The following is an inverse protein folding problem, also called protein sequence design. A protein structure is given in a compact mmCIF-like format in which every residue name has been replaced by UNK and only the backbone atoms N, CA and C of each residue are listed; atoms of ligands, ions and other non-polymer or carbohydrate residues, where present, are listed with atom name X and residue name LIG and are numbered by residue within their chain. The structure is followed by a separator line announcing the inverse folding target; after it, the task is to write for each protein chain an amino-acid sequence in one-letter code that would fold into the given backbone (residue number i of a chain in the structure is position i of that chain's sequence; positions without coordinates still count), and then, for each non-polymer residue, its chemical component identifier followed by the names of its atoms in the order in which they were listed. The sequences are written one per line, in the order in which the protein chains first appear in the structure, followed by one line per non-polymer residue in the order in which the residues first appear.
data_IF_761060393210
#
_entry.id   IF_761060393210
#
_cell.length_a   1.000
_cell.length_b   1.000
_cell.length_c   1.000
_cell.angle_alpha   90.00
_cell.angle_beta   90.00
_cell.angle_gamma   90.00
#
_symmetry.space_group_name_H-M   'P 1'
#
loop_
_entity.id
_entity.type
_entity.pdbx_description
1 polymer ?
#
# COMPACT_ATOMS: atom_id res chain seq x y z
N UNK A 1 -13.66 -3.39 -24.76
CA UNK A 1 -13.67 -2.46 -24.45
C UNK A 1 -13.83 -1.59 -22.86
N UNK A 2 -14.65 -2.17 -21.87
CA UNK A 2 -14.17 -2.52 -20.53
C UNK A 2 -12.77 -2.71 -20.04
N UNK A 3 -12.51 -3.88 -20.47
CA UNK A 3 -11.35 -3.95 -19.64
C UNK A 3 -10.23 -3.23 -20.08
N UNK A 4 -10.49 -2.70 -21.06
CA UNK A 4 -9.36 -1.73 -21.54
C UNK A 4 -9.00 0.07 -20.34
N UNK A 5 -10.32 -0.10 -19.86
CA UNK A 5 -10.51 1.05 -19.58
C UNK A 5 -10.40 0.54 -17.64
N UNK A 6 -10.69 0.01 -17.52
CA UNK A 6 -10.25 -0.82 -15.99
C UNK A 6 -8.70 -1.26 -16.04
N UNK A 7 -8.19 -1.80 -17.19
CA UNK A 7 -6.89 -1.60 -16.59
C UNK A 7 -6.17 -0.19 -17.06
N UNK A 8 -6.70 0.40 -17.67
CA UNK A 8 -6.03 1.93 -17.32
C UNK A 8 -6.24 3.24 -16.79
N UNK A 9 -7.72 3.03 -15.62
CA UNK A 9 -7.56 3.21 -14.31
C UNK A 9 -7.22 3.12 -13.43
N UNK A 10 -6.43 1.17 -13.32
CA UNK A 10 -5.85 0.83 -12.85
C UNK A 10 -4.31 1.69 -12.38
N UNK A 11 -3.94 1.42 -14.23
CA UNK A 11 -2.52 2.01 -14.40
C UNK A 11 -3.17 3.57 -13.62
N UNK A 12 -3.35 4.52 -13.82
CA UNK A 12 -3.95 5.83 -13.48
C UNK A 12 -3.81 5.83 -11.74
N UNK A 13 -4.50 4.91 -11.00
CA UNK A 13 -4.07 5.32 -9.47
C UNK A 13 -2.83 5.27 -9.48
N UNK A 14 -2.54 3.90 -9.72
CA UNK A 14 -0.96 3.29 -9.42
C UNK A 14 0.44 5.03 -9.80
N UNK A 15 0.26 5.44 -10.75
CA UNK A 15 0.81 6.58 -11.11
C UNK A 15 0.94 7.96 -10.10
N UNK A 16 -0.32 7.59 -9.63
CA UNK A 16 -0.97 8.77 -8.54
C UNK A 16 -0.38 8.76 -7.24
N UNK A 17 -0.21 7.28 -6.86
CA UNK A 17 0.05 6.56 -5.68
C UNK A 17 1.70 6.72 -5.55
N UNK A 18 2.38 5.92 -6.97
CA UNK A 18 3.99 6.85 -6.97
C UNK A 18 4.61 7.78 -6.68
N UNK A 19 3.34 8.65 -7.19
CA UNK A 19 4.21 10.20 -7.07
C UNK A 19 4.25 10.63 -5.70
N UNK A 20 2.76 10.40 -4.57
CA UNK A 20 2.76 10.32 -3.43
C UNK A 20 4.01 9.91 -2.74
N UNK A 21 4.28 8.72 -2.75
CA UNK A 21 5.06 8.10 -2.09
C UNK A 21 6.34 8.84 -2.64
N UNK A 22 6.85 8.73 -3.85
CA UNK A 22 7.96 9.93 -4.08
C UNK A 22 8.25 11.34 -3.91
N UNK A 23 6.87 11.50 -2.92
CA UNK A 23 6.73 12.96 -2.84
C UNK A 23 6.74 13.68 -0.87
N UNK A 24 6.72 12.34 -0.55
CA UNK A 24 6.51 12.51 1.06
C UNK A 24 8.09 12.01 1.46
N UNK A 25 8.99 12.60 1.95
CA UNK A 25 10.50 12.63 2.48
C UNK A 25 10.79 10.88 3.66
N UNK A 26 9.67 10.64 3.90
CA UNK A 26 10.29 9.61 4.94
C UNK A 26 9.33 8.03 4.60
N UNK A 27 8.67 8.35 3.25
CA UNK A 27 7.68 7.28 2.43
C UNK A 27 9.21 6.22 2.22
N UNK A 28 8.82 5.28 1.65
CA UNK A 28 9.89 4.12 0.91
C UNK A 28 9.33 4.19 0.02
N UNK A 29 10.62 4.45 -1.19
CA UNK A 29 10.35 4.38 -2.04
C UNK A 29 10.24 2.85 -2.81
N UNK A 30 11.17 2.33 -2.24
CA UNK A 30 10.71 0.75 -2.57
C UNK A 30 9.25 0.11 -2.93
N UNK A 31 8.40 0.98 -2.56
CA UNK A 31 7.16 0.97 -3.26
C UNK A 31 6.91 1.03 -4.26
N UNK A 32 7.23 1.85 -4.46
CA UNK A 32 7.10 2.39 -6.57
C UNK A 32 7.18 1.20 -7.32
N UNK A 33 6.00 0.69 -8.00
CA UNK A 33 6.63 -0.43 -9.01
C UNK A 33 6.21 -1.62 -8.50
N UNK A 34 5.99 -2.06 -7.30
CA UNK A 34 5.31 -3.35 -6.60
C UNK A 34 4.50 -4.30 -7.62
N UNK A 35 3.39 -3.26 -8.14
CA UNK A 35 2.52 -4.54 -9.14
C UNK A 35 3.39 -5.64 -10.31
N UNK A 36 4.75 -4.94 -10.51
CA UNK A 36 5.18 -5.81 -11.37
C UNK A 36 6.14 -7.50 -10.78
N UNK A 37 5.82 -7.05 -9.33
CA UNK A 37 6.04 -8.28 -8.59
C UNK A 37 5.62 -9.76 -8.31
N UNK A 38 6.39 -10.80 -8.20
CA UNK A 38 5.65 -12.06 -8.50
C UNK A 38 4.64 -12.24 -6.67
N UNK A 39 3.64 -12.50 -6.57
CA UNK A 39 3.15 -12.99 -5.49
C UNK A 39 4.20 -13.03 -4.45
N UNK A 40 4.97 -14.37 -4.87
CA UNK A 40 5.99 -14.33 -3.35
C UNK A 40 6.58 -13.14 -3.08
N UNK A 41 7.40 -12.54 -3.95
CA UNK A 41 7.90 -11.23 -3.78
C UNK A 41 7.12 -10.29 -3.00
N UNK A 42 5.74 -10.10 -3.33
CA UNK A 42 5.05 -8.87 -2.83
C UNK A 42 4.77 -10.08 -1.02
N UNK A 43 4.73 -10.93 -0.84
CA UNK A 43 4.65 -11.98 0.28
C UNK A 43 5.15 -11.30 1.35
N UNK A 44 6.79 -11.25 0.59
CA UNK A 44 7.90 -11.10 1.38
C UNK A 44 7.99 -9.44 1.56
N UNK A 45 7.71 -8.88 0.93
CA UNK A 45 7.33 -7.48 1.29
C UNK A 45 6.46 -7.07 2.57
N UNK A 46 5.39 -7.65 2.51
CA UNK A 46 4.46 -8.08 2.94
C UNK A 46 5.04 -8.51 4.34
N UNK A 47 5.11 -9.57 4.83
CA UNK A 47 6.05 -10.09 5.88
C UNK A 47 6.93 -9.01 6.65
N UNK A 48 7.64 -8.52 6.03
CA UNK A 48 8.74 -7.43 6.21
C UNK A 48 8.24 -6.10 7.00
N UNK A 49 7.43 -5.68 6.21
CA UNK A 49 6.44 -4.59 6.94
C UNK A 49 5.49 -4.81 7.99
N UNK A 50 4.75 -5.99 8.02
CA UNK A 50 4.12 -6.40 9.74
C UNK A 50 5.38 -6.94 10.48
N UNK A 51 6.42 -7.08 10.28
CA UNK A 51 7.30 -7.13 11.36
C UNK A 51 7.54 -5.76 11.89
N UNK A 52 8.15 -5.04 11.22
CA UNK A 52 8.73 -3.24 10.84
C UNK A 52 7.71 -3.03 12.08
N UNK A 53 6.47 -2.80 11.02
CA UNK A 53 5.43 -1.67 12.08
C UNK A 53 4.90 -2.90 13.09
N UNK A 54 5.75 -3.89 13.49
CA UNK A 54 5.09 -4.10 15.00
C UNK A 54 3.90 -5.09 14.93
N UNK A 55 3.44 -5.78 15.72
CA UNK A 55 2.14 -6.21 15.97
C UNK A 55 1.26 -5.34 16.19
N UNK A 56 0.68 -4.30 15.20
CA UNK A 56 -0.07 -3.30 15.45
C UNK A 56 -1.50 -3.24 16.29
N UNK A 57 -1.19 -3.79 17.84
CA UNK A 57 -1.58 -3.58 18.93
C UNK A 57 -2.45 -2.06 18.60
N UNK A 58 -1.37 -1.29 18.59
CA UNK A 58 -1.48 0.31 19.11
C UNK A 58 -2.57 0.89 17.61
N UNK A 59 -2.51 0.48 16.41
CA UNK A 59 -2.97 1.24 15.41
C UNK A 59 -4.04 0.12 14.97
N UNK A 60 -4.35 -0.73 15.89
CA UNK A 60 -5.74 -1.89 15.77
C UNK A 60 -6.47 -1.08 17.18
N UNK A 61 -5.92 -0.76 17.86
CA UNK A 61 -6.63 -0.13 19.39
C UNK A 61 -6.99 1.24 18.46
N UNK A 62 -6.37 2.14 17.92
CA UNK A 62 -6.59 3.18 17.33
C UNK A 62 -7.65 3.49 16.05
N UNK A 63 -7.61 2.16 15.60
CA UNK A 63 -8.52 1.75 14.38
C UNK A 63 -9.78 1.51 15.21
N UNK A 64 -10.31 0.69 16.25
CA UNK A 64 -10.83 0.36 17.13
C UNK A 64 -11.69 1.68 17.77
N UNK A 65 -10.86 2.43 18.31
CA UNK A 65 -11.64 3.92 18.87
C UNK A 65 -11.87 4.76 18.00
N UNK A 66 -11.20 4.54 16.50
CA UNK A 66 -12.29 5.45 15.76
C UNK A 66 -13.53 4.71 15.06
N UNK A 67 -13.79 3.86 15.00
CA UNK A 67 -15.20 2.99 14.91
C UNK A 67 -16.01 3.22 15.88
N UNK A 68 -15.50 3.08 17.34
CA UNK A 68 -16.57 3.44 18.85
C UNK A 68 -16.83 4.67 18.75
N UNK A 69 -16.08 5.76 17.82
CA UNK A 69 -16.36 6.89 17.97
C UNK A 69 -17.80 7.57 16.88
N UNK A 70 -17.91 6.50 16.34
CA UNK A 70 -19.13 6.85 14.84
C UNK A 70 -20.62 6.01 15.40
#
# INVERSE_FOLDING_TARGET
LIQNAQNRDGSAIQAKLDELIRAVDAARNDFIGIEHLTAAELQRIKTVLERECGDDENHRLEIERLIERR
#
